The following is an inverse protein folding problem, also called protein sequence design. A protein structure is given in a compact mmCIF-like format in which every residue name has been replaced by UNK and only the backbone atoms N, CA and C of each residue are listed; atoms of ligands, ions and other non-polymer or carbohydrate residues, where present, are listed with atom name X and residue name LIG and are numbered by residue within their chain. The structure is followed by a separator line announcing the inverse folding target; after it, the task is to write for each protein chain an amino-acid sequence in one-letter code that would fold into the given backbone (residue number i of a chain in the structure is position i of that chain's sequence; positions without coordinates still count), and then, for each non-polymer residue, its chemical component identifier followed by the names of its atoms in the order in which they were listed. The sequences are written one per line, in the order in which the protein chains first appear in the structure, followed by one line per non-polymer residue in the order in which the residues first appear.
data_IF_416049501565
#
_entry.id   IF_416049501565
#
_cell.length_a   1.000
_cell.length_b   1.000
_cell.length_c   1.000
_cell.angle_alpha   90.00
_cell.angle_beta   90.00
_cell.angle_gamma   90.00
#
_symmetry.space_group_name_H-M   'P 1'
#
loop_
_entity.id
_entity.type
_entity.pdbx_description
1 polymer ?
#
# COMPACT_ATOMS: atom_id res chain seq x y z
N UNK A 1 -32.50 46.00 -20.68
CA UNK A 1 -32.60 45.08 -19.10
C UNK A 1 -32.39 43.53 -19.64
N UNK A 2 -32.06 43.10 -20.44
CA UNK A 2 -31.54 41.28 -20.99
C UNK A 2 -30.09 41.08 -21.57
N UNK A 3 -29.50 41.91 -20.64
CA UNK A 3 -27.72 41.66 -20.52
C UNK A 3 -27.04 41.37 -19.36
N UNK A 4 -27.59 42.28 -18.23
CA UNK A 4 -27.17 41.86 -16.84
C UNK A 4 -27.62 39.99 -16.75
N UNK A 5 -28.10 39.59 -16.72
CA UNK A 5 -28.49 37.79 -16.02
C UNK A 5 -27.73 37.28 -16.92
N UNK A 6 -26.49 37.42 -17.88
CA UNK A 6 -25.13 37.07 -18.67
C UNK A 6 -24.01 36.87 -17.53
N UNK A 7 -24.01 37.95 -16.97
CA UNK A 7 -22.80 38.53 -16.07
C UNK A 7 -22.86 37.52 -14.43
N UNK A 8 -23.92 37.12 -14.02
CA UNK A 8 -24.10 36.18 -12.97
C UNK A 8 -23.53 34.86 -13.35
N UNK A 9 -24.40 34.30 -14.53
CA UNK A 9 -23.86 32.91 -14.59
C UNK A 9 -22.66 32.34 -15.39
N UNK A 10 -21.53 33.53 -15.28
CA UNK A 10 -20.13 33.23 -15.38
C UNK A 10 -19.27 33.26 -14.51
N UNK A 11 -20.14 33.70 -13.18
CA UNK A 11 -18.70 34.13 -12.04
C UNK A 11 -19.01 32.99 -11.06
N UNK A 12 -19.78 31.60 -11.31
CA UNK A 12 -20.43 30.31 -10.17
C UNK A 12 -19.34 29.30 -11.15
N UNK A 13 -18.10 28.96 -11.56
CA UNK A 13 -17.46 28.20 -12.14
C UNK A 13 -16.20 28.54 -11.18
N UNK A 14 -15.97 29.68 -10.41
CA UNK A 14 -14.06 29.33 -9.97
C UNK A 14 -14.61 28.93 -8.47
N UNK A 15 -15.43 28.82 -8.25
CA UNK A 15 -15.35 28.25 -6.11
C UNK A 15 -14.99 26.89 -5.85
N UNK A 16 -14.33 25.90 -6.30
CA UNK A 16 -13.96 24.58 -6.39
C UNK A 16 -12.98 24.16 -6.01
N UNK A 17 -11.91 25.45 -5.97
CA UNK A 17 -10.58 24.58 -5.01
C UNK A 17 -10.23 24.51 -3.59
N UNK A 18 -11.02 23.97 -3.02
CA UNK A 18 -10.74 23.78 -1.55
C UNK A 18 -9.78 22.80 -1.56
N UNK A 19 -8.28 22.96 -1.92
CA UNK A 19 -7.47 22.26 -1.11
C UNK A 19 -7.21 21.50 -0.08
N UNK A 20 -8.04 20.97 0.13
CA UNK A 20 -8.34 19.45 1.47
C UNK A 20 -6.64 18.91 0.96
N UNK A 21 -6.21 18.55 2.07
CA UNK A 21 -5.15 17.16 1.97
C UNK A 21 -5.90 16.54 1.96
N UNK A 22 -5.81 15.87 0.45
CA UNK A 22 -6.78 14.10 0.58
C UNK A 22 -5.79 12.92 1.83
N UNK A 23 -6.25 12.53 2.43
CA UNK A 23 -5.80 11.36 3.38
C UNK A 23 -6.01 9.94 2.83
N UNK A 24 -4.88 9.48 2.45
CA UNK A 24 -5.08 7.96 2.54
C UNK A 24 -4.49 6.77 3.46
N UNK A 25 -5.82 6.10 3.44
CA UNK A 25 -5.89 4.72 4.33
C UNK A 25 -5.34 3.79 3.59
N UNK A 26 -4.37 3.52 3.96
CA UNK A 26 -3.35 2.52 3.38
C UNK A 26 -3.63 1.14 4.31
N UNK A 27 -4.12 -0.18 3.55
CA UNK A 27 -3.62 -1.65 4.50
C UNK A 27 -2.63 -1.62 4.90
N UNK A 28 -2.20 -2.36 5.88
CA UNK A 28 -0.79 -3.01 5.79
C UNK A 28 -0.95 -4.29 6.67
N UNK A 29 0.15 -5.09 6.79
CA UNK A 29 0.14 -6.15 7.56
C UNK A 29 1.42 -6.60 7.78
N UNK A 30 2.46 -6.58 9.09
CA UNK A 30 3.27 -7.00 9.68
C UNK A 30 4.03 -7.96 8.94
N UNK A 31 5.06 -8.03 8.11
CA UNK A 31 5.97 -8.45 7.67
C UNK A 31 7.48 -8.40 8.05
N UNK A 32 8.04 -8.28 9.15
CA UNK A 32 9.49 -7.69 9.15
C UNK A 32 10.42 -8.55 8.29
N UNK A 33 11.58 -7.66 7.32
CA UNK A 33 11.68 -5.98 7.73
C UNK A 33 10.84 -5.30 6.92
N UNK A 34 10.22 -5.28 6.48
CA UNK A 34 9.18 -4.79 5.50
C UNK A 34 7.92 -3.91 5.99
N UNK A 35 7.72 -4.49 7.00
CA UNK A 35 6.78 -3.93 7.56
C UNK A 35 6.53 -4.12 9.06
N UNK A 36 6.94 -3.01 9.57
CA UNK A 36 7.22 -3.20 11.19
C UNK A 36 5.93 -2.55 11.82
N UNK A 37 5.63 -3.26 12.77
CA UNK A 37 4.46 -2.72 13.90
C UNK A 37 4.85 -2.55 14.87
N UNK A 38 5.32 -1.64 15.64
CA UNK A 38 5.81 -1.24 17.06
C UNK A 38 4.29 -1.07 17.99
N UNK A 39 4.64 -1.84 19.06
CA UNK A 39 3.52 -1.70 20.32
C UNK A 39 2.68 -0.40 20.45
N UNK A 40 3.28 0.47 20.18
CA UNK A 40 2.29 1.72 20.54
C UNK A 40 1.45 1.81 19.23
N UNK A 41 1.59 1.12 17.99
CA UNK A 41 0.39 1.29 16.74
C UNK A 41 1.39 2.07 15.79
N UNK A 42 2.80 2.53 15.63
CA UNK A 42 4.00 2.91 14.87
C UNK A 42 4.13 2.08 13.49
N UNK A 43 3.79 2.39 12.26
CA UNK A 43 3.98 1.39 11.51
C UNK A 43 5.50 1.88 10.52
N UNK A 44 6.33 1.46 10.53
CA UNK A 44 7.69 1.66 9.68
C UNK A 44 8.12 0.08 9.16
N UNK A 45 9.39 0.33 8.20
CA UNK A 45 10.10 -0.74 7.79
C UNK A 45 10.56 -0.67 6.34
N UNK A 46 10.57 -1.44 5.25
CA UNK A 46 11.47 -1.19 3.95
C UNK A 46 9.96 -0.72 3.46
N UNK A 47 9.19 -1.09 3.16
CA UNK A 47 8.37 -0.76 2.18
C UNK A 47 7.17 0.48 2.90
N UNK A 48 7.34 1.05 3.53
CA UNK A 48 6.93 2.50 4.60
C UNK A 48 7.97 3.16 4.17
N UNK A 49 8.95 3.20 3.98
CA UNK A 49 10.17 3.82 3.35
C UNK A 49 10.24 4.09 2.41
N UNK A 50 9.58 3.20 1.41
CA UNK A 50 9.25 3.07 -0.22
C UNK A 50 8.07 4.28 -0.99
N UNK A 51 7.04 3.83 0.39
CA UNK A 51 5.90 4.78 -0.04
C UNK A 51 5.89 5.85 0.61
N UNK A 52 6.45 6.62 1.67
CA UNK A 52 6.76 7.91 1.67
C UNK A 52 8.04 8.67 0.86
N UNK A 53 8.96 7.84 -0.02
CA UNK A 53 9.70 8.31 -0.88
C UNK A 53 8.60 8.74 -2.03
N UNK A 54 7.71 8.02 -1.92
CA UNK A 54 6.70 7.71 -3.86
C UNK A 54 6.24 9.55 -3.47
N UNK A 55 5.13 9.07 -2.05
CA UNK A 55 4.44 10.54 -1.86
C UNK A 55 5.02 11.57 -1.39
N UNK A 56 6.47 11.96 -1.09
CA UNK A 56 7.30 13.39 -1.42
C UNK A 56 7.59 13.58 -2.83
N UNK A 57 7.22 12.85 -3.82
CA UNK A 57 7.46 12.90 -5.47
C UNK A 57 6.18 13.70 -6.08
N UNK A 58 5.12 13.48 -5.28
CA UNK A 58 3.84 13.91 -5.45
C UNK A 58 3.59 15.36 -5.46
N UNK A 59 2.46 16.13 -6.67
CA UNK A 59 2.95 17.55 -6.88
C UNK A 59 1.71 18.16 -5.75
N UNK A 60 1.01 17.26 -5.00
CA UNK A 60 -0.21 17.61 -4.41
C UNK A 60 0.18 16.69 -2.47
N UNK A 61 0.67 17.41 -1.39
CA UNK A 61 0.74 16.56 -0.79
C UNK A 61 -0.71 16.18 0.01
N UNK A 62 -0.20 14.64 0.21
CA UNK A 62 -1.44 13.78 0.69
C UNK A 62 -0.98 13.22 1.98
N UNK A 63 -1.83 13.00 3.13
CA UNK A 63 -1.90 12.41 4.68
C UNK A 63 -1.87 10.87 4.14
N UNK A 64 -0.93 10.02 5.15
CA UNK A 64 -1.48 8.49 4.89
C UNK A 64 -1.98 8.45 6.97
N UNK A 65 -2.90 7.54 6.75
CA UNK A 65 -3.61 6.40 7.96
C UNK A 65 -3.09 5.24 7.59
N UNK A 66 -2.68 4.08 8.43
CA UNK A 66 -2.61 3.08 8.16
C UNK A 66 -3.25 2.29 9.17
N UNK A 67 -4.08 1.16 8.39
CA UNK A 67 -4.98 0.07 8.95
C UNK A 67 -4.36 -1.34 8.98
N UNK A 68 -4.13 -1.87 9.78
CA UNK A 68 -3.03 -3.10 10.58
C UNK A 68 -4.22 -4.21 10.15
N UNK A 69 -3.83 -4.83 9.45
CA UNK A 69 -3.94 -6.07 9.27
C UNK A 69 -3.74 -7.13 9.60
N UNK A 70 -3.90 -8.41 10.40
CA UNK A 70 -3.33 -9.44 10.92
C UNK A 70 -2.93 -10.25 10.22
N UNK A 71 -3.26 -10.46 8.92
CA UNK A 71 -3.07 -11.66 7.75
C UNK A 71 -3.33 -11.17 6.36
N UNK A 72 -2.97 -12.31 5.64
CA UNK A 72 -3.15 -11.80 4.65
C UNK A 72 -5.41 -12.02 4.33
N UNK A 73 -5.44 -13.14 4.08
CA UNK A 73 -6.94 -13.14 3.97
C UNK A 73 -7.96 -12.09 4.88
N UNK A 74 -7.42 -11.50 5.48
CA UNK A 74 -7.70 -10.26 6.57
C UNK A 74 -7.64 -8.68 5.55
N UNK A 75 -6.57 -8.73 5.46
CA UNK A 75 -5.96 -8.25 3.78
C UNK A 75 -6.60 -7.85 2.88
N UNK A 76 -6.53 -8.84 2.10
CA UNK A 76 -7.54 -8.97 1.15
C UNK A 76 -9.35 -8.88 0.78
N UNK A 77 -9.74 -8.97 2.10
CA UNK A 77 -10.53 -8.46 2.42
C UNK A 77 -11.12 -7.30 2.51
N UNK A 78 -9.87 -6.40 3.23
CA UNK A 78 -9.90 -5.02 3.68
C UNK A 78 -9.97 -4.24 2.07
N UNK A 79 -9.13 -4.42 1.22
CA UNK A 79 -9.13 -3.97 -0.26
C UNK A 79 -10.24 -4.15 -0.81
N UNK A 80 -10.86 -5.35 -0.97
CA UNK A 80 -12.10 -5.65 -1.37
C UNK A 80 -13.38 -4.90 -1.30
N UNK A 81 -13.40 -4.58 0.51
CA UNK A 81 -14.58 -4.26 1.18
C UNK A 81 -14.28 -2.71 1.40
N UNK A 82 -13.27 -2.12 0.22
CA UNK A 82 -13.09 -0.65 0.11
C UNK A 82 -12.72 0.26 1.52
N UNK A 83 -12.27 -0.88 2.52
CA UNK A 83 -12.17 -0.13 3.64
C UNK A 83 -10.60 0.50 3.70
N UNK A 84 -9.61 -0.32 2.93
CA UNK A 84 -8.52 0.88 2.69
C UNK A 84 -8.24 1.10 1.06
N UNK A 85 -7.74 2.21 0.59
CA UNK A 85 -7.44 2.52 -0.87
C UNK A 85 -6.48 1.94 -1.56
N UNK A 86 -5.83 1.19 -0.72
CA UNK A 86 -4.73 -0.09 -1.11
C UNK A 86 -4.09 -0.74 0.03
N UNK A 87 -3.01 -1.93 -0.32
CA UNK A 87 -2.47 -2.47 0.57
C UNK A 87 -0.96 -2.63 0.44
N UNK A 88 0.06 -3.07 1.52
CA UNK A 88 1.14 -3.38 1.32
C UNK A 88 1.34 -4.01 2.11
N UNK A 89 1.61 -5.57 2.29
CA UNK A 89 1.36 -6.50 3.11
C UNK A 89 2.51 -7.98 2.91
N UNK A 90 3.98 -7.43 2.15
CA UNK A 90 4.47 -8.27 1.35
C UNK A 90 4.25 -9.40 0.37
N UNK A 91 3.27 -9.06 -0.39
CA UNK A 91 1.78 -9.81 -1.28
C UNK A 91 2.51 -10.04 -2.26
N UNK A 92 2.83 -11.49 -2.81
CA UNK A 92 3.34 -12.23 -3.91
C UNK A 92 2.08 -12.09 -4.97
N UNK A 93 2.54 -11.72 -6.20
CA UNK A 93 2.07 -11.70 -7.31
C UNK A 93 1.80 -13.01 -7.60
N UNK A 94 0.35 -13.64 -7.69
CA UNK A 94 0.26 -14.74 -8.50
C UNK A 94 -0.95 -14.49 -9.40
N UNK A 95 -1.48 -15.20 -10.44
CA UNK A 95 -2.23 -15.63 -11.37
C UNK A 95 -3.82 -15.37 -10.91
N UNK A 96 -4.10 -16.25 -9.23
CA UNK A 96 -5.28 -16.40 -9.41
C UNK A 96 -5.48 -14.29 -8.61
N UNK A 97 -4.51 -14.16 -7.86
CA UNK A 97 -5.12 -13.15 -7.08
C UNK A 97 -5.09 -11.54 -8.28
N UNK A 98 -4.03 -11.47 -9.53
CA UNK A 98 -4.22 -11.15 -10.37
C UNK A 98 -5.26 -11.08 -11.47
N UNK A 99 -6.42 -12.24 -10.98
CA UNK A 99 -7.67 -12.20 -11.71
C UNK A 99 -8.76 -11.46 -10.60
N UNK A 100 -8.25 -10.73 -9.55
CA UNK A 100 -9.23 -10.05 -8.41
C UNK A 100 -8.96 -8.65 -7.82
N UNK A 101 -7.38 -8.55 -8.11
CA UNK A 101 -7.26 -7.01 -7.77
C UNK A 101 -6.11 -6.74 -8.91
N UNK A 102 -5.64 -5.14 -8.85
CA UNK A 102 -4.61 -4.45 -9.45
C UNK A 102 -3.27 -4.71 -8.73
N UNK A 103 -1.98 -5.05 -9.35
CA UNK A 103 -0.68 -4.19 -8.59
C UNK A 103 -0.26 -3.86 -9.55
N UNK A 104 0.72 -2.86 -8.16
CA UNK A 104 1.70 -2.43 -9.20
C UNK A 104 3.14 -2.93 -9.59
N UNK A 105 4.25 -2.52 -10.66
CA UNK A 105 4.67 -3.05 -10.81
C UNK A 105 5.90 -3.56 -9.54
N UNK A 106 6.19 -5.04 -9.76
CA UNK A 106 6.94 -6.11 -9.00
C UNK A 106 8.27 -4.67 -8.19
N UNK A 107 8.28 -4.47 -6.73
CA UNK A 107 9.59 -3.83 -6.44
C UNK A 107 10.13 -4.66 -5.71
N UNK A 108 10.06 -6.22 -5.52
CA UNK A 108 10.52 -6.96 -4.41
C UNK A 108 11.03 -8.12 -5.31
N UNK A 109 11.87 -8.38 -5.02
CA UNK A 109 11.85 -9.95 -5.89
C UNK A 109 12.76 -11.11 -4.98
N UNK A 110 11.92 -11.89 -4.54
CA UNK A 110 12.06 -13.18 -3.21
C UNK A 110 12.06 -14.46 -3.79
N UNK A 111 13.31 -15.48 -3.42
CA UNK A 111 13.30 -16.65 -4.00
C UNK A 111 12.74 -17.72 -3.02
N UNK A 112 12.52 -18.89 -3.19
CA UNK A 112 11.94 -19.42 -2.06
C UNK A 112 13.54 -20.52 -1.12
N UNK A 113 13.65 -20.18 -0.21
CA UNK A 113 15.06 -21.12 0.77
C UNK A 113 14.65 -21.61 1.57
N UNK A 114 15.76 -22.90 2.04
CA UNK A 114 15.29 -23.41 2.89
C UNK A 114 16.63 -23.22 3.79
N UNK A 115 16.13 -22.81 5.07
CA UNK A 115 16.88 -22.75 5.89
C UNK A 115 17.44 -24.08 7.08
N UNK A 116 18.13 -23.98 8.03
CA UNK A 116 18.71 -25.40 8.69
C UNK A 116 19.45 -24.80 9.47
N UNK A 117 20.10 -25.40 10.91
CA UNK A 117 21.04 -25.22 11.92
C UNK A 117 22.32 -25.49 11.15
N UNK A 118 23.16 -25.20 11.41
CA UNK A 118 24.52 -25.55 10.67
C UNK A 118 24.89 -26.83 10.86
N UNK A 119 24.65 -27.25 12.35
CA UNK A 119 25.13 -28.42 12.44
C UNK A 119 24.38 -29.42 12.44
N UNK A 120 22.88 -29.03 12.32
CA UNK A 120 21.94 -30.04 12.07
C UNK A 120 21.59 -30.25 10.79
N UNK A 121 21.99 -31.37 9.67
CA UNK A 121 22.39 -31.60 8.26
C UNK A 121 21.26 -32.46 8.46
N UNK A 122 19.89 -32.26 7.75
CA UNK A 122 18.79 -32.89 7.33
C UNK A 122 19.40 -33.19 5.47
N UNK A 123 18.84 -34.59 5.31
CA UNK A 123 18.90 -35.39 4.37
C UNK A 123 18.37 -34.38 2.99
N UNK A 124 17.72 -33.36 2.99
CA UNK A 124 17.25 -32.70 2.58
C UNK A 124 18.24 -31.53 1.28
N UNK A 125 18.86 -31.16 2.61
CA UNK A 125 20.07 -29.91 1.90
C UNK A 125 21.25 -30.41 0.98
N UNK A 126 21.37 -31.47 0.76
CA UNK A 126 22.12 -32.86 -0.15
C UNK A 126 23.77 -31.79 -1.22
N UNK A 127 24.58 -32.23 -0.89
CA UNK A 127 25.44 -31.66 -1.57
C UNK A 127 24.67 -31.48 -3.35
N UNK A 128 24.96 -30.09 -3.79
CA UNK A 128 24.89 -30.36 -5.53
C UNK A 128 25.75 -31.31 -6.07
N UNK A 129 25.44 -31.90 -6.75
CA UNK A 129 25.59 -33.14 -8.17
C UNK A 129 26.91 -32.56 -8.99
#
# INVERSE_FOLDING_TARGET
MKWMLAACLMLVLCASHAGGESELVVGVKPAEPFIIVAGNGSVSGFSIDLLEHILAQLECPVSVTYHVDPDIPTHLASIREEKVDFGIAATTITSERLGSFEFSHPFYLADLGIIAEKERKPDLLGKPQ
#
